data_IF_725377509989
#
_entry.id   IF_725377509989
#
_cell.length_a   1.000
_cell.length_b   1.000
_cell.length_c   1.000
_cell.angle_alpha   90.00
_cell.angle_beta   90.00
_cell.angle_gamma   90.00
#
_symmetry.space_group_name_H-M   'P 1'
#
loop_
_entity.id
_entity.type
_entity.pdbx_description
1 polymer ?
#
# COMPACT_ATOMS: atom_id res chain seq x y z
N UNK A 1 -19.01 65.25 47.38
CA UNK A 1 -17.59 65.78 46.48
C UNK A 1 -16.81 65.89 47.21
N UNK A 2 -15.60 65.03 46.74
CA UNK A 2 -14.99 64.56 45.53
C UNK A 2 -14.20 63.66 45.54
N UNK A 3 -14.47 62.49 44.94
CA UNK A 3 -13.26 61.60 44.65
C UNK A 3 -13.16 61.54 43.31
N UNK A 4 -12.03 61.42 42.91
CA UNK A 4 -10.98 61.16 41.47
C UNK A 4 -9.73 61.48 41.90
N UNK A 5 -8.34 60.83 41.30
CA UNK A 5 -8.40 59.29 40.86
C UNK A 5 -7.05 59.34 40.73
N UNK A 6 -6.12 58.27 40.90
CA UNK A 6 -4.87 57.60 40.20
C UNK A 6 -5.19 56.02 40.41
N UNK A 7 -5.47 55.28 39.22
CA UNK A 7 -4.92 54.23 38.81
C UNK A 7 -3.40 53.76 39.10
N UNK A 8 -3.37 52.35 39.87
CA UNK A 8 -3.07 51.49 38.64
C UNK A 8 -3.53 50.36 38.82
N UNK A 9 -3.71 49.55 38.08
CA UNK A 9 -4.55 48.49 38.07
C UNK A 9 -4.19 47.39 38.38
N UNK A 10 -4.04 47.16 39.88
CA UNK A 10 -4.02 45.54 40.36
C UNK A 10 -5.05 44.25 39.85
N UNK A 11 -5.81 44.44 38.73
CA UNK A 11 -6.49 43.19 38.01
C UNK A 11 -5.34 42.28 37.49
N UNK A 12 -4.41 42.80 37.32
CA UNK A 12 -3.43 41.51 35.96
C UNK A 12 -3.42 39.96 36.50
N UNK A 13 -3.12 40.12 37.77
CA UNK A 13 -3.29 39.01 38.30
C UNK A 13 -4.22 37.66 38.35
N UNK A 14 -5.37 38.37 38.26
CA UNK A 14 -6.70 37.72 38.52
C UNK A 14 -6.63 37.01 36.80
N UNK A 15 -5.75 37.68 35.66
CA UNK A 15 -5.91 37.06 34.58
C UNK A 15 -4.48 36.50 34.28
N UNK A 16 -3.52 36.28 35.39
CA UNK A 16 -2.23 35.33 35.08
C UNK A 16 -2.94 33.87 34.89
N UNK A 17 -3.77 32.98 35.26
CA UNK A 17 -4.53 32.25 35.02
C UNK A 17 -4.84 32.10 33.16
N UNK A 18 -5.42 32.91 32.72
CA UNK A 18 -5.73 32.89 31.32
C UNK A 18 -4.69 32.85 30.52
N UNK A 19 -3.68 33.88 30.93
CA UNK A 19 -2.28 34.24 29.98
C UNK A 19 -1.82 32.65 29.63
N UNK A 20 -1.74 31.96 30.65
CA UNK A 20 -1.33 30.79 31.13
C UNK A 20 -1.80 29.96 30.28
N UNK A 21 -2.98 29.85 30.34
CA UNK A 21 -3.98 28.84 29.68
C UNK A 21 -3.56 29.35 28.02
N UNK A 22 -4.00 30.23 27.74
CA UNK A 22 -3.65 31.05 26.54
C UNK A 22 -2.19 30.64 25.53
N UNK A 23 -1.15 30.53 26.34
CA UNK A 23 0.23 30.46 26.21
C UNK A 23 0.53 28.36 25.94
N UNK A 24 -0.23 27.58 26.55
CA UNK A 24 -0.98 26.46 26.20
C UNK A 24 -1.14 25.68 25.19
N UNK A 25 -2.76 26.64 24.84
CA UNK A 25 -2.73 26.38 23.81
C UNK A 25 -2.50 26.79 22.51
N UNK A 26 -1.44 27.86 22.23
CA UNK A 26 -0.19 28.42 21.50
C UNK A 26 0.56 27.58 21.28
N UNK A 27 1.00 26.80 22.17
CA UNK A 27 2.34 25.80 22.26
C UNK A 27 1.78 24.69 21.31
N UNK A 28 0.48 24.08 22.06
CA UNK A 28 -0.15 23.09 21.56
C UNK A 28 -0.42 22.90 20.05
N UNK A 29 -1.10 24.09 20.01
CA UNK A 29 -0.66 24.41 18.47
C UNK A 29 0.01 24.19 17.28
N UNK A 30 1.33 24.33 17.88
CA UNK A 30 2.88 24.92 17.14
C UNK A 30 3.20 23.54 17.09
N UNK A 31 3.49 22.93 18.43
CA UNK A 31 3.80 21.46 18.47
C UNK A 31 4.02 21.22 17.32
N UNK A 32 2.84 20.20 16.42
CA UNK A 32 2.77 19.73 15.28
C UNK A 32 3.38 20.24 14.35
N UNK A 33 4.05 21.21 14.32
CA UNK A 33 4.57 22.11 12.99
C UNK A 33 6.15 21.90 12.72
N UNK A 34 7.07 21.20 13.93
CA UNK A 34 8.14 21.37 14.20
C UNK A 34 8.68 20.71 13.71
N UNK A 35 8.13 19.38 13.67
CA UNK A 35 8.53 17.93 13.61
C UNK A 35 9.23 17.72 11.82
N UNK A 36 10.05 16.55 11.84
CA UNK A 36 10.73 16.54 10.84
C UNK A 36 11.33 14.71 10.60
N UNK A 37 10.33 13.34 10.18
CA UNK A 37 9.50 13.79 9.28
C UNK A 37 8.07 14.78 9.39
N UNK A 38 7.25 15.26 8.65
CA UNK A 38 6.02 16.12 9.11
C UNK A 38 4.87 14.80 9.37
N UNK A 39 4.01 14.80 9.94
CA UNK A 39 2.78 14.43 10.25
C UNK A 39 1.60 15.33 10.10
N UNK A 40 0.53 15.17 9.60
CA UNK A 40 -0.79 16.11 9.20
C UNK A 40 -2.13 15.17 9.25
N UNK A 41 -2.76 15.72 9.85
CA UNK A 41 -4.22 15.93 10.29
C UNK A 41 -4.99 16.45 11.27
N UNK A 42 -6.08 16.58 11.77
CA UNK A 42 -7.23 17.55 12.09
C UNK A 42 -7.45 17.28 13.62
N UNK A 43 -7.28 18.30 14.40
CA UNK A 43 -7.12 19.62 14.25
C UNK A 43 -5.81 20.12 14.63
N UNK A 44 -5.33 19.34 15.48
CA UNK A 44 -3.17 19.38 15.68
C UNK A 44 -3.03 17.88 15.27
N UNK A 45 -3.62 17.25 14.58
CA UNK A 45 -3.08 16.12 14.57
C UNK A 45 -1.72 15.56 14.12
N UNK A 46 -1.20 14.73 13.99
CA UNK A 46 -0.09 14.50 13.86
C UNK A 46 -0.24 12.92 13.11
N UNK A 47 -0.89 12.71 12.37
CA UNK A 47 -1.66 11.47 11.73
C UNK A 47 -1.04 11.58 10.24
N UNK A 48 0.08 11.34 10.33
CA UNK A 48 0.33 11.39 8.29
C UNK A 48 -0.17 10.92 7.60
N UNK A 49 -1.46 10.66 6.59
CA UNK A 49 -2.33 9.88 6.31
C UNK A 49 -1.85 10.10 5.05
N UNK A 50 -1.71 10.79 4.12
CA UNK A 50 -1.37 11.86 3.19
C UNK A 50 0.18 12.27 3.31
N UNK A 51 0.52 12.89 4.15
CA UNK A 51 2.48 13.50 4.11
C UNK A 51 3.48 12.93 3.86
N UNK A 52 3.31 11.87 3.38
CA UNK A 52 5.06 10.95 3.13
C UNK A 52 4.32 9.93 2.17
N UNK A 53 5.13 10.53 1.17
CA UNK A 53 5.00 9.26 -0.35
C UNK A 53 5.12 7.55 0.43
N UNK A 54 4.21 7.21 -0.20
CA UNK A 54 4.41 5.45 -0.16
C UNK A 54 5.54 5.01 -0.62
N UNK A 55 6.21 3.96 0.38
CA UNK A 55 7.26 3.18 -0.52
C UNK A 55 6.57 2.08 -1.44
N UNK A 56 7.19 2.16 -2.58
CA UNK A 56 7.10 1.31 -3.51
C UNK A 56 6.90 -0.25 -3.21
N UNK A 57 6.16 -1.11 -2.76
CA UNK A 57 5.88 -2.21 -2.23
C UNK A 57 6.37 -3.31 -3.26
N UNK A 58 6.71 -4.39 -2.93
CA UNK A 58 6.52 -5.61 -3.53
C UNK A 58 5.54 -6.00 -3.98
N UNK A 59 4.54 -6.59 -4.88
CA UNK A 59 3.54 -7.49 -5.20
C UNK A 59 3.91 -8.26 -5.81
N UNK A 60 3.38 -9.23 -5.41
CA UNK A 60 3.50 -11.01 -5.94
C UNK A 60 2.14 -11.27 -6.85
N UNK A 61 2.29 -11.68 -7.57
CA UNK A 61 1.11 -12.19 -9.19
C UNK A 61 2.14 -13.26 -9.50
N UNK A 62 0.73 -13.78 -9.88
CA UNK A 62 1.10 -15.14 -11.29
C UNK A 62 0.97 -14.55 -12.49
N UNK A 63 1.17 -15.09 -13.44
CA UNK A 63 1.16 -14.72 -14.98
C UNK A 63 1.31 -15.84 -15.29
N UNK A 64 0.56 -15.90 -16.70
CA UNK A 64 0.99 -17.50 -17.70
C UNK A 64 1.45 -16.26 -18.89
N UNK A 65 1.97 -17.25 -19.63
CA UNK A 65 2.52 -17.32 -21.15
C UNK A 65 2.03 -17.87 -21.77
N UNK A 66 1.61 -17.22 -22.93
CA UNK A 66 1.26 -18.44 -24.23
C UNK A 66 2.46 -19.21 -25.24
N UNK A 67 2.64 -20.02 -26.46
CA UNK A 67 3.71 -20.09 -26.91
C UNK A 67 4.64 -19.29 -27.94
N UNK A 68 3.82 -17.87 -27.97
CA UNK A 68 4.28 -16.63 -28.85
C UNK A 68 5.39 -16.01 -27.44
N UNK A 69 4.94 -16.10 -26.36
CA UNK A 69 5.85 -15.44 -24.99
C UNK A 69 4.73 -14.10 -24.90
N UNK A 70 3.24 -14.25 -24.84
CA UNK A 70 2.40 -13.33 -24.41
C UNK A 70 1.93 -13.56 -23.11
N UNK A 71 2.15 -12.55 -22.39
CA UNK A 71 1.97 -12.04 -20.95
C UNK A 71 0.68 -12.24 -20.83
N UNK A 72 -0.69 -12.90 -19.74
CA UNK A 72 -1.82 -13.34 -19.37
C UNK A 72 -1.81 -13.21 -18.11
N UNK A 73 -2.63 -12.31 -17.66
CA UNK A 73 -3.18 -12.12 -16.59
C UNK A 73 -3.63 -13.38 -15.82
N UNK A 74 -3.62 -14.55 -14.51
CA UNK A 74 -4.20 -15.66 -13.95
C UNK A 74 -5.34 -15.16 -13.21
N UNK A 75 -6.53 -14.86 -13.15
CA UNK A 75 -7.47 -14.64 -12.34
C UNK A 75 -7.61 -15.23 -10.83
N UNK A 76 -8.06 -14.90 -9.78
CA UNK A 76 -7.89 -15.17 -8.52
C UNK A 76 -8.47 -16.79 -8.63
N UNK A 77 -9.76 -16.71 -8.97
CA UNK A 77 -10.44 -18.13 -8.61
C UNK A 77 -9.13 -19.64 -9.44
N UNK A 78 -8.37 -19.08 -10.33
CA UNK A 78 -7.16 -20.23 -10.98
C UNK A 78 -6.35 -20.10 -9.70
N UNK A 79 -5.71 -19.25 -8.80
CA UNK A 79 -4.80 -18.71 -8.00
C UNK A 79 -5.40 -19.53 -6.63
N UNK A 80 -6.60 -18.97 -6.05
CA UNK A 80 -7.35 -19.53 -4.80
C UNK A 80 -8.48 -19.73 -4.85
N UNK A 81 -8.90 -18.56 -5.04
CA UNK A 81 -10.53 -18.56 -4.95
C UNK A 81 -10.36 -17.25 -5.82
N UNK A 82 -12.27 -16.54 -5.39
CA UNK A 82 -12.71 -15.78 -6.06
C UNK A 82 -12.44 -14.16 -5.60
N UNK A 83 -11.98 -14.18 -4.62
CA UNK A 83 -11.51 -13.05 -3.35
C UNK A 83 -9.79 -12.46 -3.91
N UNK A 84 -9.99 -11.84 -4.33
CA UNK A 84 -8.60 -10.95 -4.61
C UNK A 84 -7.49 -10.79 -3.63
N UNK A 85 -7.96 -10.09 -2.53
CA UNK A 85 -6.99 -10.37 -1.49
C UNK A 85 -6.29 -11.48 -0.74
N UNK A 86 -7.30 -12.39 -0.75
CA UNK A 86 -7.22 -13.97 -0.51
C UNK A 86 -5.95 -14.70 -1.78
N UNK A 87 -6.04 -14.45 -2.23
CA UNK A 87 -5.33 -15.29 -3.83
C UNK A 87 -4.06 -13.83 -3.72
N UNK A 88 -4.14 -12.63 -3.47
CA UNK A 88 -2.84 -12.25 -3.29
C UNK A 88 -2.04 -12.39 -2.02
N UNK A 89 -2.66 -12.99 -0.61
CA UNK A 89 -2.08 -13.28 0.47
C UNK A 89 -1.74 -14.91 0.46
N UNK A 90 -2.44 -15.28 -0.68
CA UNK A 90 -2.03 -17.15 -1.14
C UNK A 90 -0.37 -17.09 -1.52
N UNK A 91 -0.38 -15.90 -2.45
CA UNK A 91 1.17 -15.87 -3.49
C UNK A 91 1.93 -15.84 -2.47
N UNK A 92 1.44 -14.33 -1.42
CA UNK A 92 2.89 -13.95 -0.30
C UNK A 92 3.14 -14.74 0.21
N UNK A 93 2.39 -15.83 0.75
CA UNK A 93 2.30 -17.16 1.69
C UNK A 93 4.11 -17.87 0.76
N UNK A 94 3.02 -18.22 -0.16
CA UNK A 94 4.09 -19.25 -1.14
C UNK A 94 5.16 -18.68 -0.74
N UNK A 95 5.62 -17.33 -1.41
CA UNK A 95 6.94 -16.54 -1.63
C UNK A 95 7.79 -16.12 0.01
N UNK A 96 7.02 -16.20 0.75
CA UNK A 96 7.60 -16.07 1.92
C UNK A 96 7.91 -16.97 2.67
N UNK A 97 7.25 -18.10 2.67
CA UNK A 97 7.55 -19.40 2.59
C UNK A 97 8.85 -20.15 1.72
N UNK A 98 8.93 -19.66 0.83
CA UNK A 98 10.09 -20.15 0.19
C UNK A 98 9.71 -21.71 -1.04
N UNK A 99 8.73 -21.22 -0.70
CA UNK A 99 7.47 -22.54 -1.84
C UNK A 99 7.08 -21.87 -2.64
N UNK A 100 7.16 -21.10 -3.88
CA UNK A 100 6.89 -20.21 -5.08
C UNK A 100 6.43 -21.32 -6.21
N UNK A 101 7.32 -21.96 -6.18
CA UNK A 101 7.15 -23.68 -7.01
C UNK A 101 6.22 -24.38 -7.21
N UNK A 102 6.07 -24.61 -5.54
CA UNK A 102 4.95 -25.85 -5.39
C UNK A 102 3.29 -25.02 -5.55
N UNK A 103 3.29 -23.41 -5.00
CA UNK A 103 2.40 -23.30 -5.90
C UNK A 103 1.74 -22.90 -6.91
N UNK A 104 3.12 -22.50 -7.83
CA UNK A 104 3.10 -22.63 -9.51
C UNK A 104 2.41 -23.92 -10.27
N UNK A 105 2.68 -24.68 -9.54
CA UNK A 105 1.95 -26.32 -10.21
C UNK A 105 0.90 -26.38 -9.70
N UNK A 106 0.76 -26.44 -8.90
CA UNK A 106 -0.82 -26.41 -7.68
C UNK A 106 -2.28 -25.10 -8.79
N UNK A 107 -1.42 -24.20 -9.51
CA UNK A 107 -2.07 -23.15 -10.19
C UNK A 107 -1.91 -23.74 -11.79
N UNK A 108 -0.89 -24.17 -12.29
CA UNK A 108 -0.55 -24.78 -13.40
C UNK A 108 -2.06 -26.22 -13.87
N UNK A 109 -2.31 -26.88 -12.75
CA UNK A 109 -2.89 -28.25 -12.98
C UNK A 109 -4.47 -27.52 -12.62
N UNK A 110 -5.01 -26.32 -12.29
CA UNK A 110 -6.12 -25.45 -12.51
C UNK A 110 -5.97 -24.94 -13.69
N UNK A 111 -5.26 -24.38 -14.35
CA UNK A 111 -5.15 -23.46 -15.66
C UNK A 111 -5.14 -24.35 -16.92
N UNK A 112 -4.74 -25.53 -16.25
CA UNK A 112 -4.95 -26.80 -17.47
C UNK A 112 -6.70 -27.50 -17.56
N UNK A 113 -6.78 -27.58 -16.39
CA UNK A 113 -8.33 -27.66 -16.49
C UNK A 113 -9.57 -26.23 -16.92
N UNK A 114 -8.75 -25.40 -17.35
CA UNK A 114 -9.54 -24.46 -17.49
C UNK A 114 -9.45 -23.93 -19.51
N UNK A 115 -10.47 -24.50 -20.17
CA UNK A 115 -10.77 -24.24 -21.56
C UNK A 115 -10.14 -22.66 -21.78
N UNK A 116 -10.74 -22.00 -20.96
CA UNK A 116 -10.52 -20.20 -21.12
C UNK A 116 -8.65 -19.76 -21.47
N UNK A 117 -7.84 -20.81 -20.95
CA UNK A 117 -6.50 -20.55 -20.46
C UNK A 117 -5.95 -21.64 -21.30
N UNK A 118 -6.67 -22.67 -22.37
CA UNK A 118 -5.59 -23.31 -22.90
C UNK A 118 -4.61 -23.01 -23.69
N UNK A 119 -4.35 -21.63 -24.51
CA UNK A 119 -3.62 -21.10 -24.82
C UNK A 119 -1.81 -21.27 -24.05
N UNK A 120 -2.38 -20.99 -22.80
CA UNK A 120 -1.10 -20.85 -21.80
C UNK A 120 -0.17 -21.94 -21.58
N UNK A 121 1.08 -21.48 -22.01
CA UNK A 121 1.95 -23.20 -21.66
C UNK A 121 2.82 -22.94 -20.89
N UNK A 122 3.16 -21.95 -19.82
CA UNK A 122 3.88 -21.75 -18.78
C UNK A 122 3.04 -20.75 -17.84
N UNK A 123 3.79 -20.45 -17.17
CA UNK A 123 3.21 -19.77 -15.46
C UNK A 123 4.14 -19.29 -14.54
N UNK A 124 4.56 -17.76 -14.76
CA UNK A 124 5.32 -17.83 -13.34
C UNK A 124 4.89 -16.97 -12.24
N UNK A 125 5.46 -17.31 -11.30
CA UNK A 125 5.22 -16.46 -10.24
C UNK A 125 6.27 -15.30 -9.98
N UNK A 126 5.74 -14.15 -10.30
CA UNK A 126 6.66 -13.20 -9.95
C UNK A 126 6.40 -12.25 -8.74
N UNK A 127 7.48 -11.25 -8.68
CA UNK A 127 7.53 -10.33 -7.54
C UNK A 127 7.76 -9.00 -8.14
N UNK A 128 6.75 -8.02 -8.40
CA UNK A 128 6.53 -6.79 -9.08
C UNK A 128 6.59 -5.81 -8.22
N UNK A 129 7.09 -4.41 -8.88
CA UNK A 129 7.22 -3.09 -7.99
C UNK A 129 6.66 -1.76 -9.40
N UNK A 130 6.24 -1.33 -8.76
CA UNK A 130 5.06 0.07 -9.51
C UNK A 130 5.22 0.59 -8.73
N UNK A 131 5.03 2.61 -9.38
CA UNK A 131 4.74 3.72 -9.13
C UNK A 131 3.33 3.74 -8.92
N UNK A 132 3.03 3.95 -7.26
CA UNK A 132 1.04 4.21 -7.18
C UNK A 132 0.83 5.41 -8.07
N UNK A 133 1.76 6.12 -8.19
CA UNK A 133 1.84 7.53 -9.17
C UNK A 133 1.23 7.48 -10.12
N UNK A 134 1.89 6.52 -10.97
CA UNK A 134 1.33 6.62 -12.65
C UNK A 134 0.82 5.24 -12.77
N UNK A 135 0.79 4.41 -11.88
CA UNK A 135 -0.17 2.77 -12.17
C UNK A 135 -1.10 3.18 -13.03
N UNK A 136 -2.35 3.99 -12.53
CA UNK A 136 -3.71 3.87 -13.12
C UNK A 136 -3.76 5.50 -13.88
N UNK A 137 -2.41 6.41 -14.35
CA UNK A 137 -2.95 7.58 -15.17
C UNK A 137 -1.97 7.31 -16.58
N UNK A 138 -0.45 6.15 -16.20
CA UNK A 138 -0.24 6.99 -17.72
C UNK A 138 0.00 5.57 -17.76
N UNK A 139 -0.14 5.59 -19.64
CA UNK A 139 -0.32 4.19 -20.12
C UNK A 139 0.69 3.39 -19.65
N UNK A 140 2.24 3.13 -19.57
CA UNK A 140 2.93 2.55 -19.45
C UNK A 140 3.11 2.37 -17.95
N UNK A 141 2.32 3.50 -16.95
CA UNK A 141 2.08 3.21 -15.33
C UNK A 141 2.18 1.93 -14.81
N UNK A 142 1.59 0.40 -15.69
CA UNK A 142 1.50 -0.52 -16.22
C UNK A 142 2.39 -1.76 -16.19
N UNK A 143 3.97 -0.79 -16.34
CA UNK A 143 5.24 -1.82 -16.27
C UNK A 143 5.93 -1.66 -15.18
N UNK A 144 6.09 -2.71 -14.93
CA UNK A 144 6.89 -2.90 -13.89
C UNK A 144 8.13 -2.43 -13.58
N UNK A 145 8.35 -1.55 -12.94
CA UNK A 145 9.72 -0.43 -12.13
C UNK A 145 10.45 -1.89 -12.40
N UNK A 146 10.64 -3.05 -11.02
CA UNK A 146 11.22 -3.91 -11.10
C UNK A 146 10.77 -4.92 -11.17
N UNK A 147 11.08 -6.65 -11.74
CA UNK A 147 10.65 -7.64 -11.70
C UNK A 147 11.41 -8.74 -11.40
N UNK A 148 11.07 -9.28 -10.29
CA UNK A 148 12.00 -10.89 -9.91
C UNK A 148 11.21 -11.70 -10.24
N UNK A 149 11.62 -12.75 -11.00
CA UNK A 149 10.97 -14.41 -11.04
C UNK A 149 11.34 -15.17 -9.70
N UNK A 150 10.19 -15.56 -9.17
CA UNK A 150 10.62 -16.26 -7.87
C UNK A 150 10.37 -18.11 -8.05
N UNK A 151 10.19 -18.38 -9.31
CA UNK A 151 9.04 -19.46 -9.50
C UNK A 151 8.84 -19.56 -11.06
N UNK A 152 8.94 -20.34 -12.19
CA UNK A 152 8.22 -20.97 -12.97
C UNK A 152 8.21 -22.43 -13.34
N UNK A 153 6.32 -22.82 -13.71
CA UNK A 153 6.11 -23.76 -13.85
C UNK A 153 5.84 -24.17 -15.63
N UNK A 154 5.68 -24.99 -16.15
CA UNK A 154 4.85 -25.63 -17.00
C UNK A 154 3.09 -26.04 -17.11
N UNK A 155 2.60 -25.37 -18.19
CA UNK A 155 1.01 -26.50 -17.82
C UNK A 155 1.61 -28.10 -17.95
N UNK A 156 0.84 -28.83 -17.01
CA UNK A 156 0.70 -30.32 -17.46
C UNK A 156 0.33 -30.84 -19.04
N UNK A 157 1.00 -31.06 -19.89
CA UNK A 157 -0.30 -31.73 -20.89
C UNK A 157 -1.00 -32.73 -20.28
N UNK A 158 -2.15 -32.67 -20.54
CA UNK A 158 -3.27 -33.65 -20.22
C UNK A 158 -2.36 -34.99 -20.76
N UNK A 159 -2.39 -36.22 -20.02
CA UNK A 159 -2.08 -37.42 -20.33
C UNK A 159 -3.44 -37.81 -20.78
N UNK A 160 -3.66 -38.26 -22.10
CA UNK A 160 -4.41 -38.39 -22.70
C UNK A 160 -5.26 -40.23 -21.98
#
# INVERSE_FOLDING_TARGET
MSEAEIKPARGSLRRAPALLLCALVVAAVVAPALRDPPRDSFPLSTYPMFSTVRKQAWIHVIVGFDAQDNERAIPPRLVANVEVMQAAETIRIAVRRRRPKLLCEQVAARVADDPEFAQIVRLEVQSRRFDPRTYFVEADGKIPLKLRRRAGCEIPEDGA
#
